data_IF_145386144953
#
_entry.id   IF_145386144953
#
_cell.length_a   1.000
_cell.length_b   1.000
_cell.length_c   1.000
_cell.angle_alpha   90.00
_cell.angle_beta   90.00
_cell.angle_gamma   90.00
#
_symmetry.space_group_name_H-M   'P 1'
#
loop_
_entity.id
_entity.type
_entity.pdbx_description
1 polymer ?
#
# COMPACT_ATOMS: atom_id res chain seq x y z
N UNK A 1 2.04 0.89 -9.36
CA UNK A 1 1.88 0.98 -7.95
C UNK A 1 0.21 1.97 -8.23
N UNK A 2 -0.98 2.12 -7.53
CA UNK A 2 -1.95 2.89 -7.55
C UNK A 2 -2.23 2.94 -6.25
N UNK A 3 -2.98 4.27 -6.15
CA UNK A 3 -3.41 4.93 -5.11
C UNK A 3 -4.61 5.40 -5.73
N UNK A 4 -6.15 5.04 -4.71
CA UNK A 4 -7.84 5.08 -4.96
C UNK A 4 -8.23 6.07 -3.67
N UNK A 5 -8.75 7.01 -3.80
CA UNK A 5 -9.60 7.85 -3.62
C UNK A 5 -10.60 7.56 -2.83
N UNK A 6 -11.38 8.00 -1.56
CA UNK A 6 -12.66 7.48 -0.79
C UNK A 6 -14.04 7.47 -2.10
N UNK A 7 -13.60 8.13 -3.06
CA UNK A 7 -14.66 8.05 -4.21
C UNK A 7 -14.72 6.94 -5.22
N UNK A 8 -13.32 6.07 -5.02
CA UNK A 8 -13.11 4.96 -5.82
C UNK A 8 -12.08 5.33 -7.19
N UNK A 9 -12.15 6.90 -7.11
CA UNK A 9 -10.80 6.72 -8.18
C UNK A 9 -9.60 6.59 -7.75
N UNK A 10 -9.07 5.63 -8.74
CA UNK A 10 -7.65 5.56 -9.17
C UNK A 10 -6.85 5.92 -9.95
N UNK A 11 -5.78 6.41 -9.55
CA UNK A 11 -4.63 6.92 -10.02
C UNK A 11 -3.18 6.27 -10.24
N UNK A 12 -2.63 6.11 -10.82
CA UNK A 12 -1.35 5.17 -11.37
C UNK A 12 -0.24 6.41 -11.10
N UNK A 13 0.64 5.98 -10.27
CA UNK A 13 1.36 6.59 -9.14
C UNK A 13 2.59 6.77 -10.42
N UNK A 14 2.88 6.13 -11.69
CA UNK A 14 3.91 5.73 -12.67
C UNK A 14 3.72 6.89 -13.92
N UNK A 15 2.74 7.44 -13.77
CA UNK A 15 2.54 8.04 -14.88
C UNK A 15 1.28 9.85 -14.29
N UNK A 16 1.00 9.69 -13.37
CA UNK A 16 0.42 10.99 -12.32
C UNK A 16 1.87 11.86 -11.65
N UNK A 17 1.48 12.74 -12.08
CA UNK A 17 2.06 14.33 -11.46
C UNK A 17 1.30 15.13 -10.32
N UNK A 18 0.28 14.56 -10.42
CA UNK A 18 -1.12 15.65 -9.26
C UNK A 18 -2.13 14.86 -9.17
N UNK A 19 -2.59 14.93 -8.34
CA UNK A 19 -4.36 14.49 -7.58
C UNK A 19 -4.71 15.17 -6.22
N UNK A 20 -6.40 15.61 -6.18
CA UNK A 20 -6.72 15.94 -4.97
C UNK A 20 -5.99 15.76 -3.74
N UNK A 21 -5.64 16.65 -3.02
CA UNK A 21 -5.42 16.52 -1.32
C UNK A 21 -6.68 15.59 -0.93
N UNK A 22 -6.11 14.74 -0.11
CA UNK A 22 -6.90 14.14 0.92
C UNK A 22 -6.52 12.35 1.24
N UNK A 23 -7.46 11.89 1.69
CA UNK A 23 -7.20 10.32 2.25
C UNK A 23 -6.89 9.18 0.76
N UNK A 24 -6.21 8.43 0.68
CA UNK A 24 -5.96 7.50 -0.34
C UNK A 24 -5.70 6.18 0.48
N UNK A 25 -5.97 4.77 -0.32
CA UNK A 25 -5.67 4.00 -0.02
C UNK A 25 -4.49 3.00 -1.37
N UNK A 26 -3.51 2.70 -1.00
CA UNK A 26 -2.37 2.29 -1.59
C UNK A 26 -2.22 0.85 -1.91
N UNK A 27 -2.41 0.65 -3.43
CA UNK A 27 -2.40 -1.31 -4.10
C UNK A 27 -0.75 -0.47 -4.64
N UNK A 28 -0.48 -2.22 -5.02
CA UNK A 28 0.41 -2.85 -5.55
C UNK A 28 -0.49 -3.85 -6.80
N UNK A 29 0.33 -4.29 -8.08
CA UNK A 29 -0.08 -5.50 -8.25
C UNK A 29 0.23 -6.82 -7.27
N UNK A 30 -0.14 -7.51 -7.14
CA UNK A 30 -0.02 -8.90 -6.65
C UNK A 30 0.79 -9.62 -7.27
N UNK A 31 1.93 -10.56 -6.48
CA UNK A 31 2.48 -11.29 -7.81
C UNK A 31 1.91 -12.73 -6.76
N UNK A 32 1.35 -13.25 -7.67
CA UNK A 32 0.48 -14.90 -7.10
C UNK A 32 1.27 -15.69 -6.46
N UNK A 33 2.72 -15.65 -6.68
CA UNK A 33 3.64 -17.07 -5.82
C UNK A 33 4.23 -16.36 -5.19
N UNK A 34 4.13 -14.87 -4.15
CA UNK A 34 5.30 -14.11 -3.61
C UNK A 34 4.30 -14.30 -2.03
N UNK A 35 5.12 -14.48 -1.23
CA UNK A 35 4.34 -14.72 0.62
C UNK A 35 4.12 -13.67 0.80
N UNK A 36 3.03 -13.15 2.08
CA UNK A 36 2.41 -11.73 2.62
C UNK A 36 3.87 -10.93 2.72
N UNK A 37 3.50 -9.95 1.62
CA UNK A 37 4.81 -8.64 1.83
C UNK A 37 4.55 -7.77 3.35
N UNK A 38 5.42 -7.38 3.91
CA UNK A 38 5.29 -6.10 4.90
C UNK A 38 5.03 -4.91 3.94
N UNK A 39 4.88 -3.98 4.32
CA UNK A 39 4.63 -2.52 3.64
C UNK A 39 5.20 -1.76 5.07
N UNK A 40 6.25 -0.82 4.35
CA UNK A 40 6.24 0.98 5.34
C UNK A 40 5.97 1.56 3.71
N UNK A 41 4.97 2.51 4.20
CA UNK A 41 4.60 3.89 3.68
C UNK A 41 5.05 4.98 4.08
N UNK A 42 5.78 6.44 3.80
CA UNK A 42 6.19 7.31 3.88
C UNK A 42 5.64 8.67 2.61
N UNK A 43 5.26 9.79 3.64
CA UNK A 43 5.07 10.56 2.76
C UNK A 43 5.68 11.63 3.68
N UNK A 44 6.36 12.44 2.59
CA UNK A 44 7.40 13.62 3.18
C UNK A 44 8.67 13.41 3.68
N UNK A 45 8.59 11.97 4.22
CA UNK A 45 10.09 11.26 5.12
C UNK A 45 8.88 10.76 6.46
N UNK A 46 7.94 11.01 6.53
CA UNK A 46 7.00 10.86 7.89
C UNK A 46 6.23 9.51 7.55
N UNK A 47 6.59 8.19 7.93
CA UNK A 47 6.28 6.95 7.85
C UNK A 47 4.70 7.24 8.80
N UNK A 48 4.02 6.99 7.55
CA UNK A 48 2.30 6.55 8.06
C UNK A 48 1.46 5.75 8.09
N UNK A 49 2.10 4.77 7.44
CA UNK A 49 1.63 3.42 7.63
C UNK A 49 2.46 2.00 7.64
N UNK A 50 2.81 0.95 8.62
CA UNK A 50 3.15 0.02 8.56
C UNK A 50 2.65 -1.35 8.61
N UNK A 51 2.41 -1.68 7.69
CA UNK A 51 1.77 -3.73 7.97
C UNK A 51 2.99 -4.34 8.14
N UNK A 52 3.17 -5.07 9.03
CA UNK A 52 4.10 -5.89 9.66
C UNK A 52 3.47 -7.44 9.35
N UNK A 53 4.72 -8.55 9.99
CA UNK A 53 4.31 -9.83 9.82
C UNK A 53 3.43 -10.50 10.77
N UNK A 54 3.07 -10.15 11.92
CA UNK A 54 2.18 -10.15 13.12
C UNK A 54 1.02 -9.98 12.28
N UNK A 55 0.41 -9.28 11.30
CA UNK A 55 -0.70 -8.94 11.05
C UNK A 55 -0.97 -9.73 10.06
N UNK A 56 -0.17 -10.66 9.41
CA UNK A 56 0.09 -11.98 8.32
C UNK A 56 0.11 -13.78 8.82
N UNK A 57 -0.97 -13.99 8.98
CA UNK A 57 -0.77 -15.68 9.34
C UNK A 57 -0.73 -16.29 8.04
N UNK A 58 -0.26 -17.48 7.80
CA UNK A 58 -0.05 -18.52 6.67
C UNK A 58 -1.39 -19.81 7.31
N UNK A 59 -2.15 -20.00 6.51
CA UNK A 59 -2.72 -21.35 7.28
C UNK A 59 -3.69 -22.27 5.59
N UNK A 60 -3.54 -23.08 5.33
CA UNK A 60 -4.00 -23.76 4.40
C UNK A 60 -4.11 -23.10 3.25
N UNK A 61 -3.06 -22.76 2.63
CA UNK A 61 -3.01 -21.99 1.34
C UNK A 61 -3.59 -20.78 1.47
N UNK A 62 -4.18 -19.93 2.67
CA UNK A 62 -5.13 -18.68 2.47
C UNK A 62 -4.12 -17.46 3.76
N UNK A 63 -4.50 -16.18 3.23
CA UNK A 63 -3.77 -15.44 3.77
C UNK A 63 -4.80 -14.71 4.95
N UNK A 64 -4.32 -14.83 6.29
CA UNK A 64 -5.21 -14.77 8.02
C UNK A 64 -4.13 -13.23 8.02
N UNK A 65 -5.89 -12.33 7.90
CA UNK A 65 -5.16 -11.16 8.97
C UNK A 65 -5.11 -11.27 10.48
N UNK A 66 -4.11 -11.48 11.23
CA UNK A 66 -4.13 -11.56 12.67
C UNK A 66 -3.90 -10.62 13.14
N UNK A 67 -4.72 -9.64 14.39
CA UNK A 67 -4.19 -8.61 15.79
C UNK A 67 -5.16 -7.15 15.14
N UNK A 68 -5.41 -7.31 14.02
CA UNK A 68 -5.98 -6.12 13.92
C UNK A 68 -7.54 -6.39 12.85
N UNK A 69 -8.40 -5.84 13.84
CA UNK A 69 -9.73 -6.29 13.20
C UNK A 69 -10.65 -5.11 12.26
N UNK A 70 -9.21 -4.41 11.79
CA UNK A 70 -9.49 -3.37 10.66
C UNK A 70 -9.36 -3.82 8.58
N UNK A 71 -8.52 -4.90 9.20
CA UNK A 71 -8.10 -5.41 7.82
C UNK A 71 -8.56 -6.85 7.68
N UNK A 72 -9.86 -7.25 7.07
CA UNK A 72 -9.57 -8.68 6.71
C UNK A 72 -9.09 -9.26 5.33
N UNK A 73 -8.81 -10.43 5.26
CA UNK A 73 -8.47 -10.96 4.20
C UNK A 73 -8.92 -10.39 2.49
N UNK A 74 -10.02 -10.06 2.62
CA UNK A 74 -10.85 -9.38 1.36
C UNK A 74 -10.37 -7.64 1.14
N UNK A 75 -9.89 -6.69 2.35
CA UNK A 75 -9.56 -5.93 2.16
C UNK A 75 -8.14 -5.34 1.79
N UNK A 76 -7.55 -6.57 2.19
CA UNK A 76 -5.66 -6.72 1.86
C UNK A 76 -5.58 -7.05 0.37
N UNK A 77 -6.14 -7.94 0.20
CA UNK A 77 -6.30 -8.87 -1.04
C UNK A 77 -7.80 -8.45 -1.82
N UNK A 78 -8.30 -7.24 -1.84
CA UNK A 78 -9.24 -6.85 -2.98
C UNK A 78 -9.41 -7.98 -4.40
N UNK A 79 -8.73 -8.49 -4.93
CA UNK A 79 -8.50 -9.13 -6.02
C UNK A 79 -7.31 -10.16 -5.86
N UNK A 80 -7.60 -11.05 -6.95
CA UNK A 80 -6.11 -12.00 -7.06
C UNK A 80 -4.97 -11.20 -7.55
N UNK A 81 -5.02 -9.76 -8.34
CA UNK A 81 -4.33 -9.24 -8.76
C UNK A 81 -3.68 -8.01 -8.20
N UNK A 82 -4.38 -7.95 -6.70
CA UNK A 82 -4.23 -6.68 -6.10
C UNK A 82 -3.73 -6.92 -4.74
N UNK A 83 -3.00 -5.81 -4.03
CA UNK A 83 -2.23 -6.02 -2.33
C UNK A 83 -2.08 -4.89 -2.04
N UNK A 84 -3.25 -4.79 -0.97
CA UNK A 84 -2.82 -3.15 0.00
C UNK A 84 -1.52 -3.11 0.30
N UNK A 85 -1.25 -1.87 0.06
CA UNK A 85 0.13 -1.55 1.13
C UNK A 85 0.08 -0.49 2.10
N UNK A 86 -1.49 0.25 1.74
CA UNK A 86 -1.80 1.09 3.65
C UNK A 86 -2.60 2.21 2.78
N UNK A 87 -2.57 3.20 3.75
CA UNK A 87 -3.26 4.62 3.64
C UNK A 87 -2.54 5.24 3.84
N UNK A 88 -2.67 6.43 3.04
CA UNK A 88 -1.86 7.75 2.91
C UNK A 88 -2.70 8.97 3.38
N UNK A 89 -2.47 10.33 3.42
CA UNK A 89 -3.15 11.48 3.96
C UNK A 89 -1.63 12.01 3.09
N UNK A 90 -2.31 12.44 1.42
CA UNK A 90 -1.45 13.65 0.81
C UNK A 90 -2.21 14.96 0.79
N UNK A 91 -1.51 15.82 1.75
CA UNK A 91 -1.38 17.14 2.04
C UNK A 91 -1.35 17.86 0.85
N UNK A 92 -1.86 19.76 0.40
CA UNK A 92 -1.98 20.09 -0.47
C UNK A 92 -0.21 20.27 -0.94
N UNK A 93 0.45 20.64 -1.89
CA UNK A 93 1.71 20.81 -2.60
C UNK A 93 2.43 19.64 -3.29
N UNK A 94 3.55 19.78 -3.43
CA UNK A 94 4.45 18.91 -3.85
C UNK A 94 5.26 18.10 -2.60
N UNK A 95 4.64 16.22 -2.95
CA UNK A 95 4.46 15.18 -1.98
C UNK A 95 5.56 14.29 -2.32
N UNK A 96 6.27 13.60 -2.10
CA UNK A 96 7.50 12.80 -2.02
C UNK A 96 6.74 11.56 -1.55
N UNK A 97 5.84 10.41 -2.15
CA UNK A 97 5.70 9.33 -1.78
C UNK A 97 6.62 8.41 -1.71
N UNK A 98 7.42 7.74 -0.34
CA UNK A 98 8.47 6.49 -0.53
C UNK A 98 7.55 5.43 -0.23
N UNK A 99 7.44 3.83 -0.47
CA UNK A 99 7.00 3.09 -0.42
C UNK A 99 7.95 2.28 0.09
N UNK A 100 8.49 1.34 0.53
CA UNK A 100 9.44 0.09 0.86
C UNK A 100 8.58 -1.02 1.09
N UNK A 101 8.24 -2.33 0.25
CA UNK A 101 8.09 -3.20 0.44
C UNK A 101 8.82 -4.61 0.77
N UNK A 102 8.76 -5.19 1.78
CA UNK A 102 9.65 -6.53 1.70
C UNK A 102 8.81 -7.60 1.55
N UNK A 103 9.75 -8.96 1.42
CA UNK A 103 9.29 -10.18 1.22
C UNK A 103 9.50 -11.04 2.66
N UNK A 104 9.05 -12.43 2.65
CA UNK A 104 9.27 -12.66 3.83
C UNK A 104 10.68 -13.51 4.22
N UNK A 105 11.77 -13.33 3.41
CA UNK A 105 12.79 -13.62 3.44
C UNK A 105 13.44 -12.41 3.33
N UNK A 106 13.05 -11.17 3.51
CA UNK A 106 13.25 -9.63 3.83
C UNK A 106 14.12 -9.11 3.06
N UNK A 107 14.00 -9.34 1.57
CA UNK A 107 13.98 -8.68 0.72
C UNK A 107 13.30 -7.22 0.53
N UNK A 108 13.71 -6.34 0.54
CA UNK A 108 13.35 -5.27 0.25
C UNK A 108 13.44 -4.38 -1.07
N UNK A 109 11.73 -4.01 -1.48
CA UNK A 109 12.46 -3.17 -2.77
C UNK A 109 11.72 -2.01 -2.34
N UNK A 110 12.35 -0.60 -2.81
CA UNK A 110 12.00 0.46 -2.49
C UNK A 110 11.24 1.23 -3.94
N UNK A 111 10.15 1.83 -3.79
CA UNK A 111 9.90 2.79 -5.05
C UNK A 111 9.63 4.42 -4.45
N UNK A 112 10.11 5.23 -5.19
CA UNK A 112 9.59 6.99 -5.09
C UNK A 112 8.76 7.28 -5.64
N UNK A 113 8.05 8.29 -5.39
CA UNK A 113 7.13 8.93 -6.41
C UNK A 113 6.84 9.99 -6.04
N UNK A 114 7.02 11.33 -6.90
CA UNK A 114 7.00 12.56 -6.37
C UNK A 114 5.49 12.81 -7.29
N UNK A 115 4.37 13.29 -6.43
CA UNK A 115 3.03 14.06 -6.78
C UNK A 115 3.21 14.87 -6.10
N UNK A 116 2.09 16.15 -7.32
CA UNK A 116 1.18 16.94 -6.48
C UNK A 116 -0.25 17.37 -6.12
N UNK A 117 -0.32 17.70 -4.62
CA UNK A 117 -1.84 17.92 -3.95
C UNK A 117 -2.68 18.92 -4.29
N UNK A 118 -3.26 19.05 -5.09
CA UNK A 118 -3.94 20.31 -4.92
C UNK A 118 -5.58 20.20 -4.54
#
# INVERSE_FOLDING_TARGET
MTIENQFGRAYTLATLRSVPAGPYTLYKKRQANISPHRSKVYVNGTELEKISKEVLKWQDGKIFIVGNKNYTSERFYPSDDTELLGHILLPHGVNTITITASDILENSVTANFMISGY
#
